data_IF_880190058639
#
_entry.id   IF_880190058639
#
_cell.length_a   1.000
_cell.length_b   1.000
_cell.length_c   1.000
_cell.angle_alpha   90.00
_cell.angle_beta   90.00
_cell.angle_gamma   90.00
#
_symmetry.space_group_name_H-M   'P 1'
#
loop_
_entity.id
_entity.type
_entity.pdbx_description
1 polymer ?
#
# COMPACT_ATOMS: atom_id res chain seq x y z
N UNK A 1 -2.93 6.66 -22.64
CA UNK A 1 -2.91 5.49 -21.64
C UNK A 1 -2.75 6.29 -20.13
N UNK A 2 -2.57 4.99 -19.16
CA UNK A 2 -2.86 4.56 -17.87
C UNK A 2 -1.96 3.34 -17.26
N UNK A 3 -1.78 4.03 -16.42
CA UNK A 3 -1.23 2.36 -15.21
C UNK A 3 -1.34 2.84 -13.98
N UNK A 4 -1.02 1.57 -13.13
CA UNK A 4 -1.76 1.91 -11.86
C UNK A 4 -0.26 1.97 -11.25
N UNK A 5 0.20 2.49 -10.21
CA UNK A 5 1.16 2.13 -9.40
C UNK A 5 0.88 2.03 -7.58
N UNK A 6 1.57 1.20 -7.05
CA UNK A 6 1.47 1.02 -5.44
C UNK A 6 2.40 1.21 -5.04
N UNK A 7 2.21 1.35 -3.44
CA UNK A 7 3.42 1.69 -2.39
C UNK A 7 2.51 1.25 -1.06
N UNK A 8 3.56 0.30 0.09
CA UNK A 8 3.53 0.50 1.11
C UNK A 8 3.88 1.28 2.51
N UNK A 9 3.09 2.13 2.93
CA UNK A 9 3.99 3.35 3.82
C UNK A 9 3.05 3.08 5.27
N UNK A 10 3.94 3.34 6.08
CA UNK A 10 3.67 3.78 7.69
C UNK A 10 3.24 5.05 7.61
N UNK A 11 2.44 5.54 9.15
CA UNK A 11 1.81 6.02 9.17
C UNK A 11 2.80 6.58 10.52
N UNK A 12 2.88 7.65 10.70
CA UNK A 12 3.61 8.47 11.80
C UNK A 12 2.52 8.52 13.17
N UNK A 13 2.94 8.46 14.38
CA UNK A 13 1.94 8.55 15.28
C UNK A 13 1.95 10.41 14.94
N UNK A 14 0.60 10.42 15.10
CA UNK A 14 -0.04 12.07 14.62
C UNK A 14 0.59 12.79 13.56
N UNK A 15 0.65 11.79 12.27
CA UNK A 15 0.24 12.28 11.09
C UNK A 15 -1.09 12.62 10.71
N UNK A 16 -1.35 13.89 10.07
CA UNK A 16 -2.52 14.46 9.44
C UNK A 16 -2.65 13.83 7.61
N UNK A 17 -3.77 13.83 7.24
CA UNK A 17 -3.89 13.79 5.87
C UNK A 17 -2.84 14.12 4.70
N UNK A 18 -2.38 15.77 5.09
CA UNK A 18 -1.74 16.59 4.33
C UNK A 18 -0.72 15.86 4.49
N UNK A 19 -0.02 15.35 5.38
CA UNK A 19 1.38 14.71 5.88
C UNK A 19 1.37 13.96 4.79
N UNK A 20 0.67 12.98 5.28
CA UNK A 20 0.64 11.44 4.53
C UNK A 20 0.98 11.57 2.58
N UNK A 21 0.08 12.40 2.29
CA UNK A 21 -0.12 12.77 0.94
C UNK A 21 1.35 13.27 0.43
N UNK A 22 1.68 14.07 0.82
CA UNK A 22 2.78 14.82 1.15
C UNK A 22 4.49 13.99 1.47
N UNK A 23 5.24 12.93 1.09
CA UNK A 23 6.41 12.51 1.46
C UNK A 23 7.18 12.80 0.90
N UNK A 24 8.19 13.96 0.45
CA UNK A 24 9.52 13.62 -0.37
C UNK A 24 10.34 13.08 0.36
N UNK A 25 10.56 12.59 1.22
CA UNK A 25 11.85 12.22 1.41
C UNK A 25 11.52 10.53 1.99
N UNK A 26 10.56 9.83 1.54
CA UNK A 26 10.56 8.34 1.32
C UNK A 26 8.91 7.62 1.68
N UNK A 27 8.82 6.97 1.59
CA UNK A 27 7.57 6.15 2.07
C UNK A 27 7.61 5.19 3.45
N UNK A 28 9.13 4.99 3.71
CA UNK A 28 8.75 3.56 4.93
C UNK A 28 9.91 4.43 5.83
N UNK A 29 9.80 5.14 7.16
CA UNK A 29 10.66 5.34 8.07
C UNK A 29 11.18 4.41 8.75
N UNK A 30 12.37 4.05 9.26
CA UNK A 30 13.40 2.50 9.54
C UNK A 30 12.70 2.97 11.15
N UNK A 31 12.50 3.99 11.32
CA UNK A 31 12.49 4.37 12.97
C UNK A 31 10.98 3.29 13.58
N UNK A 32 10.06 2.91 12.38
CA UNK A 32 8.50 2.38 13.39
C UNK A 32 8.66 0.89 13.15
N UNK A 33 9.29 0.42 14.59
CA UNK A 33 9.19 -1.20 14.70
C UNK A 33 7.96 -1.34 15.24
N UNK A 34 7.29 -2.24 14.25
CA UNK A 34 5.58 -3.37 14.31
C UNK A 34 4.87 -2.38 14.52
N UNK A 35 4.05 -2.04 13.22
CA UNK A 35 3.67 -1.20 12.80
C UNK A 35 1.73 -1.89 12.76
N UNK A 36 0.64 -1.38 13.68
CA UNK A 36 -0.17 -1.93 13.44
C UNK A 36 -1.63 -1.94 12.33
N UNK A 37 -2.07 -2.41 12.08
CA UNK A 37 -2.75 -2.46 10.48
C UNK A 37 -3.60 -0.99 10.02
N UNK A 38 -3.59 -0.49 11.18
CA UNK A 38 -4.62 1.18 10.57
C UNK A 38 -3.58 1.85 10.27
N UNK A 39 -1.94 1.50 10.90
CA UNK A 39 -0.72 2.44 10.02
C UNK A 39 0.03 2.23 9.24
N UNK A 40 -0.56 0.78 8.47
CA UNK A 40 0.27 0.45 6.93
C UNK A 40 -0.73 1.18 6.39
N UNK A 41 -0.75 1.66 5.47
CA UNK A 41 -0.88 2.06 4.13
C UNK A 41 -0.99 1.83 2.98
N UNK A 42 -1.43 1.33 2.57
CA UNK A 42 -1.90 1.13 0.70
C UNK A 42 -1.93 2.19 0.08
N UNK A 43 -0.77 3.14 -0.57
CA UNK A 43 -0.86 3.60 -1.46
C UNK A 43 -1.01 3.38 -2.71
N UNK A 44 -2.23 3.72 -3.57
CA UNK A 44 -2.08 3.57 -5.04
C UNK A 44 -2.31 5.03 -5.65
N UNK A 45 -1.72 4.82 -6.66
CA UNK A 45 -1.70 5.62 -7.84
C UNK A 45 -2.15 5.21 -9.25
N UNK A 46 -3.05 6.12 -9.42
CA UNK A 46 -3.44 6.16 -11.14
C UNK A 46 -3.15 7.24 -11.92
N UNK A 47 -2.06 6.76 -12.81
CA UNK A 47 -1.22 7.87 -13.41
C UNK A 47 -1.76 7.87 -15.12
N UNK A 48 -2.22 8.60 -15.40
CA UNK A 48 -2.49 9.40 -16.28
C UNK A 48 -1.60 10.13 -17.41
N UNK A 49 -1.72 9.40 -18.51
CA UNK A 49 -1.02 10.73 -20.13
C UNK A 49 -1.60 10.62 -20.83
N UNK A 50 -1.79 12.33 -21.27
CA UNK A 50 -2.90 12.44 -21.90
C UNK A 50 -2.22 13.84 -23.26
N UNK A 51 -2.32 13.69 -24.49
CA UNK A 51 -1.52 14.67 -25.06
C UNK A 51 -2.25 16.01 -25.24
N UNK A 52 -2.07 17.39 -25.18
CA UNK A 52 -3.16 18.28 -24.84
C UNK A 52 -3.15 18.33 -26.68
N UNK A 53 -4.59 18.86 -26.77
CA UNK A 53 -4.79 19.02 -28.60
C UNK A 53 -4.78 20.26 -28.97
N UNK A 54 -4.27 21.03 -28.48
CA UNK A 54 -4.01 22.62 -28.78
C UNK A 54 -2.16 22.72 -28.76
N UNK A 55 -1.77 22.23 -27.76
CA UNK A 55 -0.57 22.69 -27.37
C UNK A 55 0.60 21.23 -27.71
N UNK A 56 -0.02 20.27 -27.73
CA UNK A 56 0.64 19.11 -28.15
C UNK A 56 2.01 18.38 -26.61
N UNK A 57 1.58 19.32 -25.71
CA UNK A 57 2.28 18.98 -24.15
C UNK A 57 1.56 17.79 -23.78
N UNK A 58 2.43 17.34 -23.10
CA UNK A 58 1.96 15.53 -22.02
C UNK A 58 1.46 16.20 -20.64
N UNK A 59 -0.07 15.81 -20.55
CA UNK A 59 -0.50 15.88 -19.32
C UNK A 59 -0.18 15.17 -18.37
N UNK A 60 0.75 14.35 -17.45
CA UNK A 60 0.69 13.77 -16.53
C UNK A 60 -0.42 13.79 -15.66
N UNK A 61 -1.41 13.16 -14.75
CA UNK A 61 -2.32 13.71 -14.38
C UNK A 61 -1.76 12.20 -12.52
N UNK A 62 -1.94 12.54 -11.57
CA UNK A 62 -1.55 11.30 -10.33
C UNK A 62 -2.54 11.21 -9.45
N UNK A 63 -3.36 10.25 -9.30
CA UNK A 63 -4.77 10.46 -8.63
C UNK A 63 -4.12 9.75 -7.67
N UNK A 64 -4.57 9.96 -6.52
CA UNK A 64 -3.72 8.90 -5.21
C UNK A 64 -4.69 8.69 -4.13
N UNK A 65 -4.62 7.12 -3.90
CA UNK A 65 -5.72 6.29 -3.33
C UNK A 65 -4.96 6.15 -1.87
N UNK A 66 -5.08 6.52 -0.70
CA UNK A 66 -4.92 5.75 0.66
C UNK A 66 -5.93 5.10 1.06
N UNK A 67 -5.46 3.63 1.57
CA UNK A 67 -6.53 2.75 2.43
C UNK A 67 -5.09 1.93 3.42
N UNK A 68 -5.78 1.53 4.37
CA UNK A 68 -4.85 1.01 5.47
C UNK A 68 -5.46 -0.25 5.87
N UNK A 69 -4.47 -1.16 6.03
CA UNK A 69 -4.49 -2.29 5.91
C UNK A 69 -5.61 -3.21 6.38
N UNK A 70 -6.11 -2.72 7.66
CA UNK A 70 -7.66 -3.01 8.08
C UNK A 70 -8.65 -2.88 7.39
N UNK A 71 -8.82 -1.58 6.45
CA UNK A 71 -10.12 -1.46 5.52
C UNK A 71 -10.01 -2.27 4.04
N UNK A 72 -8.26 -3.05 4.08
CA UNK A 72 -7.98 -3.43 2.89
C UNK A 72 -9.50 -4.32 2.24
N UNK A 73 -9.85 -4.42 1.35
CA UNK A 73 -10.87 -5.56 0.97
C UNK A 73 -9.92 -7.37 1.08
N UNK A 74 -10.86 -7.98 1.25
CA UNK A 74 -10.08 -9.60 1.71
C UNK A 74 -9.36 -9.98 0.56
N UNK A 75 -9.86 -9.66 -1.12
CA UNK A 75 -9.26 -10.13 -2.21
C UNK A 75 -7.97 -9.35 -2.13
N UNK A 76 -7.94 -8.05 -2.06
CA UNK A 76 -6.66 -7.15 -2.20
C UNK A 76 -5.76 -7.73 -0.82
N UNK A 77 -6.18 -8.25 0.01
CA UNK A 77 -5.10 -8.97 0.92
C UNK A 77 -4.71 -9.78 1.09
N UNK A 78 -5.46 -10.91 0.28
CA UNK A 78 -4.70 -11.91 -0.43
C UNK A 78 -3.55 -11.81 -1.25
N UNK A 79 -4.13 -11.15 -2.27
CA UNK A 79 -3.33 -10.82 -3.40
C UNK A 79 -1.87 -9.90 -3.20
N UNK A 80 -1.67 -9.32 -2.40
CA UNK A 80 -1.12 -8.72 -1.52
C UNK A 80 0.18 -9.70 -1.09
N UNK A 81 -0.59 -10.78 0.05
CA UNK A 81 0.20 -11.56 0.61
C UNK A 81 0.82 -12.69 -0.25
N UNK A 82 0.13 -12.97 -1.31
CA UNK A 82 0.68 -13.72 -2.43
C UNK A 82 1.81 -13.16 -3.39
N UNK A 83 1.46 -11.76 -3.59
CA UNK A 83 2.82 -10.87 -4.42
C UNK A 83 3.93 -10.98 -3.41
N UNK A 84 3.80 -10.46 -2.10
CA UNK A 84 5.15 -10.03 -1.36
C UNK A 84 6.21 -11.47 -1.12
N UNK A 85 5.11 -12.92 -1.33
CA UNK A 85 6.39 -14.12 -1.14
C UNK A 85 6.66 -14.28 -2.77
N UNK A 86 6.31 -14.18 -3.44
CA UNK A 86 6.63 -14.45 -4.92
C UNK A 86 7.58 -13.02 -5.24
N UNK A 87 7.98 -12.10 -4.97
CA UNK A 87 9.15 -10.91 -5.11
C UNK A 87 10.49 -11.50 -4.99
N UNK A 88 11.48 -11.17 -5.92
CA UNK A 88 12.54 -11.08 -5.06
C UNK A 88 13.44 -10.37 -4.39
N UNK A 89 14.18 -10.74 -3.50
CA UNK A 89 14.98 -10.18 -2.05
C UNK A 89 14.90 -8.49 -2.54
N UNK A 90 15.50 -8.43 -3.69
CA UNK A 90 16.24 -6.32 -3.96
C UNK A 90 14.74 -5.85 -4.36
N UNK A 91 13.65 -6.36 -4.60
CA UNK A 91 11.91 -5.76 -4.59
C UNK A 91 11.47 -5.68 -3.27
N UNK A 92 11.64 -6.57 -2.82
CA UNK A 92 11.34 -6.75 -0.84
C UNK A 92 11.90 -5.85 -0.59
N UNK A 93 13.44 -5.45 -0.45
CA UNK A 93 14.38 -4.31 0.03
C UNK A 93 13.84 -2.95 -0.37
N UNK A 94 13.18 -2.79 -1.67
CA UNK A 94 13.21 -1.84 -2.07
C UNK A 94 11.68 -0.88 -1.92
N UNK A 95 11.01 -2.18 -1.37
CA UNK A 95 9.23 -1.64 -1.38
C UNK A 95 9.29 -2.00 0.16
N UNK A 96 10.48 -1.91 1.01
CA UNK A 96 10.26 -2.05 2.44
C UNK A 96 9.76 -3.08 3.19
N UNK A 97 9.27 -4.16 2.43
CA UNK A 97 8.98 -5.44 2.81
C UNK A 97 9.66 -5.87 4.71
N UNK A 98 10.97 -5.59 4.73
CA UNK A 98 11.21 -6.12 6.01
C UNK A 98 10.18 -5.16 7.34
N UNK A 99 9.74 -3.55 7.24
CA UNK A 99 9.71 -3.09 7.77
C UNK A 99 7.89 -3.26 8.27
N UNK A 100 7.27 -3.94 7.30
CA UNK A 100 6.03 -3.96 7.18
C UNK A 100 5.23 -5.69 7.28
N UNK A 101 5.97 -6.09 6.23
CA UNK A 101 5.83 -7.30 5.44
C UNK A 101 5.04 -8.54 6.63
N UNK A 102 6.12 -8.63 7.64
CA UNK A 102 5.46 -9.85 8.70
C UNK A 102 4.25 -9.61 9.07
N UNK A 103 3.74 -8.47 9.40
CA UNK A 103 2.70 -7.68 9.89
C UNK A 103 1.80 -7.92 9.05
N UNK A 104 2.02 -7.48 7.49
CA UNK A 104 0.80 -8.13 6.83
C UNK A 104 0.47 -9.32 6.56
N UNK A 105 1.18 -10.53 6.52
CA UNK A 105 1.15 -11.53 6.94
C UNK A 105 0.10 -12.09 8.00
N UNK A 106 0.71 -11.48 9.42
CA UNK A 106 0.26 -12.16 10.52
C UNK A 106 -1.43 -11.36 10.35
N UNK A 107 -1.89 -10.29 10.12
CA UNK A 107 -3.31 -9.74 9.90
C UNK A 107 -4.32 -10.80 9.03
N UNK A 108 -3.32 -11.00 7.63
CA UNK A 108 -4.08 -12.05 6.80
C UNK A 108 -4.22 -13.43 7.43
N UNK A 109 -3.58 -14.06 7.96
CA UNK A 109 -3.66 -15.18 8.72
C UNK A 109 -5.01 -14.80 9.52
N UNK A 110 -5.10 -13.83 10.63
CA UNK A 110 -6.08 -14.13 11.33
C UNK A 110 -7.43 -13.82 10.74
N UNK A 111 -7.35 -12.80 9.35
CA UNK A 111 -8.57 -12.14 8.43
C UNK A 111 -9.07 -13.63 8.29
N UNK A 112 -8.25 -14.98 7.73
CA UNK A 112 -8.78 -16.33 7.39
C UNK A 112 -8.89 -16.60 8.07
N UNK A 113 -8.92 -16.74 9.62
CA UNK A 113 -9.24 -17.48 10.62
C UNK A 113 -10.65 -17.01 10.83
N UNK A 114 -10.70 -15.92 10.89
CA UNK A 114 -11.84 -15.05 11.60
C UNK A 114 -13.64 -15.15 10.54
N UNK A 115 -13.03 -15.62 8.76
CA UNK A 115 -14.15 -16.14 8.14
C UNK A 115 -14.11 -17.53 7.87
N UNK A 116 -13.17 -18.03 8.30
CA UNK A 116 -13.83 -19.69 8.00
C UNK A 116 -14.52 -20.24 9.48
N UNK A 117 -14.02 -19.49 10.88
CA UNK A 117 -14.98 -19.90 12.24
C UNK A 117 -16.61 -18.77 11.59
N UNK A 118 -16.82 -17.81 10.96
CA UNK A 118 -18.16 -17.42 10.79
C UNK A 118 -19.51 -18.27 9.68
N UNK A 119 -18.33 -19.18 8.57
CA UNK A 119 -18.93 -19.81 7.63
C UNK A 119 -19.46 -20.97 8.56
N UNK A 120 -18.82 -21.75 9.93
CA UNK A 120 -19.04 -22.79 10.32
C UNK A 120 -20.02 -22.28 11.33
N UNK A 121 -20.46 -20.84 11.62
CA UNK A 121 -21.77 -20.95 12.58
C UNK A 121 -23.17 -20.94 11.65
#
# INVERSE_FOLDING_TARGET
MERSNYFVEIKRPDENLIEILYRPKGLCEKDLSDPSPEEIIIRRERQTFRRMPKTGTILFGVKTYLTTLDQLPMQELENLAKEMRSWPEYVGEYKGKDVWGAKVLEFYKSRVGQMDEKIEV
#
